data_IF_522479760096
#
_entry.id   IF_522479760096
#
_cell.length_a   1.000
_cell.length_b   1.000
_cell.length_c   1.000
_cell.angle_alpha   90.00
_cell.angle_beta   90.00
_cell.angle_gamma   90.00
#
_symmetry.space_group_name_H-M   'P 1'
#
loop_
_entity.id
_entity.type
_entity.pdbx_description
1 polymer ?
#
# COMPACT_ATOMS: atom_id res chain seq x y z
N UNK A 1 -64.03 48.04 -11.29
CA UNK A 1 -63.35 46.61 -11.04
C UNK A 1 -62.48 45.56 -9.78
N UNK A 2 -63.51 45.30 -9.16
CA UNK A 2 -62.21 44.33 -7.94
C UNK A 2 -62.74 43.45 -7.61
N UNK A 3 -63.96 42.81 -8.38
CA UNK A 3 -64.38 41.63 -7.79
C UNK A 3 -64.12 40.46 -8.38
N UNK A 4 -63.83 40.51 -9.51
CA UNK A 4 -62.98 39.21 -10.62
C UNK A 4 -61.56 38.57 -9.66
N UNK A 5 -61.10 39.27 -9.25
CA UNK A 5 -59.73 39.10 -9.13
C UNK A 5 -59.81 38.14 -7.53
N UNK A 6 -60.82 38.69 -6.53
CA UNK A 6 -61.01 38.35 -5.49
C UNK A 6 -61.83 36.86 -5.26
N UNK A 7 -62.48 36.47 -6.44
CA UNK A 7 -63.14 35.41 -6.73
C UNK A 7 -62.37 34.07 -7.06
N UNK A 8 -61.37 34.78 -7.97
CA UNK A 8 -59.94 34.24 -8.47
C UNK A 8 -59.62 33.31 -7.62
N UNK A 9 -59.24 34.29 -6.44
CA UNK A 9 -58.02 33.88 -5.27
C UNK A 9 -59.27 32.84 -4.36
N UNK A 10 -60.44 33.24 -3.94
CA UNK A 10 -61.52 32.53 -3.30
C UNK A 10 -61.76 31.01 -3.88
N UNK A 11 -61.41 30.95 -4.82
CA UNK A 11 -61.90 29.53 -5.44
C UNK A 11 -60.29 28.86 -5.55
N UNK A 12 -59.35 29.46 -5.69
CA UNK A 12 -57.95 28.76 -5.69
C UNK A 12 -57.38 27.70 -4.03
N UNK A 13 -57.88 29.14 -3.21
CA UNK A 13 -57.86 28.38 -1.58
C UNK A 13 -58.97 27.72 -1.22
N UNK A 14 -60.04 27.09 -2.30
CA UNK A 14 -60.65 26.38 -2.34
C UNK A 14 -60.03 25.07 -3.16
N UNK A 15 -60.14 25.25 -4.02
CA UNK A 15 -59.20 24.14 -4.73
C UNK A 15 -57.96 23.29 -3.87
N UNK A 16 -56.93 24.47 -3.72
CA UNK A 16 -55.89 24.05 -2.60
C UNK A 16 -56.11 23.24 -1.69
N UNK A 17 -57.21 23.72 -0.83
CA UNK A 17 -57.67 22.93 0.31
C UNK A 17 -58.69 21.61 0.01
N UNK A 18 -59.30 21.20 -0.75
CA UNK A 18 -59.54 20.29 -1.88
C UNK A 18 -58.29 19.04 -2.20
N UNK A 19 -57.48 19.77 -2.04
CA UNK A 19 -56.59 18.98 -2.92
C UNK A 19 -55.37 17.92 -1.95
N UNK A 20 -55.58 19.29 -0.77
CA UNK A 20 -54.78 18.40 0.39
C UNK A 20 -55.49 17.68 1.52
N UNK A 21 -56.87 17.30 1.27
CA UNK A 21 -57.59 16.54 1.76
C UNK A 21 -58.17 15.34 1.01
N UNK A 22 -57.60 15.07 -0.81
CA UNK A 22 -57.72 14.12 -1.57
C UNK A 22 -56.96 13.41 -1.68
N UNK A 23 -55.65 13.91 -1.40
CA UNK A 23 -54.72 13.18 -1.48
C UNK A 23 -54.20 11.65 -0.39
N UNK A 24 -54.75 12.25 0.87
CA UNK A 24 -54.62 10.79 1.60
C UNK A 24 -55.86 9.72 1.48
N UNK A 25 -57.18 10.17 0.58
CA UNK A 25 -57.59 9.36 0.31
C UNK A 25 -57.78 8.52 -0.67
N UNK A 26 -56.68 8.77 -1.89
CA UNK A 26 -55.78 8.38 -2.93
C UNK A 26 -54.73 7.53 -2.68
N UNK A 27 -54.46 8.45 -1.43
CA UNK A 27 -52.72 7.43 -1.23
C UNK A 27 -52.77 7.23 0.05
N UNK A 28 -53.51 6.45 0.75
CA UNK A 28 -53.45 5.83 1.92
C UNK A 28 -52.79 5.86 2.67
N UNK A 29 -52.42 6.64 3.73
CA UNK A 29 -50.42 6.45 4.41
C UNK A 29 -50.23 4.95 4.77
N UNK A 30 -49.07 4.15 4.17
CA UNK A 30 -48.79 3.06 4.51
C UNK A 30 -48.52 2.58 5.78
N UNK A 31 -49.57 2.43 6.96
CA UNK A 31 -49.62 2.33 8.69
C UNK A 31 -48.57 1.83 9.32
N UNK A 32 -48.30 2.35 10.44
CA UNK A 32 -47.12 2.25 11.23
C UNK A 32 -47.49 0.91 11.63
N UNK A 33 -46.32 -0.35 11.65
CA UNK A 33 -46.72 -0.93 11.95
C UNK A 33 -45.63 -1.32 12.62
N UNK A 34 -45.48 -1.51 14.33
CA UNK A 34 -43.95 -1.87 14.96
C UNK A 34 -42.99 -2.58 14.00
N UNK A 35 -41.65 -2.12 13.81
CA UNK A 35 -40.96 -3.34 13.28
C UNK A 35 -39.28 -2.30 13.51
N UNK A 36 -38.65 -2.39 14.29
CA UNK A 36 -37.34 -1.22 14.10
C UNK A 36 -36.32 -2.05 12.99
N UNK A 37 -35.65 -1.08 12.80
CA UNK A 37 -34.61 -1.38 12.04
C UNK A 37 -34.58 -2.09 10.54
N UNK A 38 -34.61 -1.13 9.81
CA UNK A 38 -34.21 -1.99 8.12
C UNK A 38 -33.91 -0.73 7.26
N UNK A 39 -34.32 0.44 8.11
CA UNK A 39 -33.93 1.62 6.66
C UNK A 39 -33.06 2.51 7.24
N UNK A 40 -31.68 2.26 6.02
CA UNK A 40 -30.73 3.11 5.66
C UNK A 40 -29.32 2.18 6.22
N UNK A 41 -29.22 0.63 5.69
CA UNK A 41 -28.15 0.38 6.02
C UNK A 41 -27.71 0.64 4.45
N UNK A 42 -28.44 0.49 3.42
CA UNK A 42 -27.58 0.61 1.51
C UNK A 42 -27.98 2.28 1.60
N UNK A 43 -27.92 3.46 2.63
CA UNK A 43 -27.85 4.61 1.93
C UNK A 43 -26.51 4.58 2.68
N UNK A 44 -26.30 3.85 4.48
CA UNK A 44 -25.11 4.29 4.57
C UNK A 44 -23.58 3.68 3.97
N UNK A 45 -23.47 2.28 3.27
CA UNK A 45 -23.16 1.60 2.71
C UNK A 45 -22.34 2.77 1.52
N UNK A 46 -23.59 2.87 0.74
CA UNK A 46 -23.20 3.42 -0.20
C UNK A 46 -22.52 4.94 -0.34
N UNK A 47 -22.96 5.42 0.96
CA UNK A 47 -22.05 6.76 1.40
C UNK A 47 -20.73 6.29 2.04
N UNK A 48 -20.37 5.33 2.62
CA UNK A 48 -19.02 5.26 2.49
C UNK A 48 -18.50 4.19 1.54
N UNK A 49 -19.32 3.87 0.41
CA UNK A 49 -18.30 3.72 -1.09
C UNK A 49 -17.90 4.32 -1.55
N UNK A 50 -18.44 5.29 -1.73
CA UNK A 50 -18.68 6.93 -2.63
C UNK A 50 -17.23 8.06 -1.38
N UNK A 51 -17.67 7.42 -0.17
CA UNK A 51 -16.40 8.54 0.40
C UNK A 51 -14.98 7.80 -0.06
N UNK A 52 -14.75 6.79 -0.46
CA UNK A 52 -14.01 5.52 -0.52
C UNK A 52 -13.73 5.80 -1.78
N UNK A 53 -14.10 5.94 -2.77
CA UNK A 53 -13.98 6.59 -3.98
C UNK A 53 -13.60 7.82 -4.16
N UNK A 54 -14.16 8.97 -3.89
CA UNK A 54 -13.67 10.49 -3.44
C UNK A 54 -12.26 10.14 -2.96
N UNK A 55 -12.06 9.47 -1.79
CA UNK A 55 -10.19 9.66 -1.38
C UNK A 55 -9.74 8.72 -2.19
N UNK A 56 -10.02 7.40 -3.04
CA UNK A 56 -9.07 6.99 -3.87
C UNK A 56 -8.87 8.16 -5.26
N UNK A 57 -9.85 8.82 -5.48
CA UNK A 57 -9.97 9.70 -6.49
C UNK A 57 -8.50 10.90 -6.12
N UNK A 58 -8.90 11.32 -4.74
CA UNK A 58 -8.04 12.70 -4.19
C UNK A 58 -6.72 11.90 -4.11
N UNK A 59 -6.63 10.98 -3.80
CA UNK A 59 -4.91 9.99 -3.98
C UNK A 59 -4.25 9.99 -5.21
N UNK A 60 -5.55 9.94 -6.11
CA UNK A 60 -5.03 10.08 -8.15
C UNK A 60 -4.82 11.54 -8.56
N UNK A 61 -5.43 12.46 -7.91
CA UNK A 61 -5.32 14.35 -7.77
C UNK A 61 -3.75 13.87 -7.46
N UNK A 62 -3.66 13.58 -5.90
CA UNK A 62 -2.14 13.89 -5.59
C UNK A 62 -1.52 13.48 -6.68
N UNK A 63 -1.48 11.82 -6.33
CA UNK A 63 -0.22 11.55 -7.41
C UNK A 63 0.03 12.33 -9.00
N UNK A 64 -1.31 12.78 -9.39
CA UNK A 64 -1.21 13.33 -11.02
C UNK A 64 -0.31 15.08 -10.68
N UNK A 65 -0.55 15.44 -9.52
CA UNK A 65 0.19 16.84 -8.78
C UNK A 65 1.41 16.20 -8.77
N UNK A 66 1.78 15.91 -8.28
CA UNK A 66 3.14 15.25 -7.75
C UNK A 66 4.06 15.01 -9.39
N UNK A 67 3.67 14.42 -10.16
CA UNK A 67 3.90 13.61 -11.67
C UNK A 67 4.20 15.55 -12.35
N UNK A 68 3.30 15.91 -11.96
CA UNK A 68 3.56 17.80 -12.85
C UNK A 68 4.93 17.92 -12.05
N UNK A 69 4.61 18.22 -10.96
CA UNK A 69 5.83 18.66 -10.01
C UNK A 69 7.00 18.15 -10.41
N UNK A 70 7.00 16.80 -10.85
CA UNK A 70 7.90 15.91 -10.78
C UNK A 70 8.68 16.33 -12.31
N UNK A 71 7.34 16.54 -13.68
CA UNK A 71 7.82 16.85 -14.82
C UNK A 71 8.46 18.00 -15.10
N UNK A 72 7.88 19.76 -13.96
CA UNK A 72 8.27 20.28 -14.21
C UNK A 72 9.81 20.79 -13.43
N UNK A 73 10.42 20.08 -12.18
CA UNK A 73 11.77 20.06 -11.85
C UNK A 73 12.40 19.47 -13.18
N UNK A 74 12.53 18.38 -13.69
CA UNK A 74 12.92 17.94 -14.92
C UNK A 74 13.26 18.95 -16.16
N UNK A 75 12.10 19.84 -16.21
CA UNK A 75 12.11 21.04 -17.20
C UNK A 75 12.85 21.85 -16.61
N UNK A 76 13.13 22.39 -15.36
CA UNK A 76 13.79 23.33 -14.77
C UNK A 76 15.15 22.82 -15.20
N UNK A 77 15.71 21.71 -14.78
CA UNK A 77 17.10 20.86 -14.68
C UNK A 77 17.34 20.83 -15.88
N UNK A 78 16.91 20.44 -17.15
CA UNK A 78 17.06 20.91 -18.44
C UNK A 78 17.43 21.89 -19.07
N UNK A 79 16.25 23.22 -18.96
CA UNK A 79 16.30 24.28 -19.05
C UNK A 79 17.72 25.36 -18.32
N UNK A 80 18.16 24.62 -17.29
CA UNK A 80 19.14 25.16 -16.67
C UNK A 80 20.94 25.00 -17.54
N UNK A 81 20.58 23.81 -17.98
CA UNK A 81 22.03 23.72 -18.77
C UNK A 81 23.52 23.55 -17.75
N UNK A 82 24.06 22.72 -18.53
CA UNK A 82 25.66 22.55 -17.11
C UNK A 82 26.93 23.70 -17.34
N UNK A 83 26.34 24.97 -16.44
CA UNK A 83 27.83 25.33 -15.91
C UNK A 83 28.47 24.77 -15.12
N UNK A 84 29.64 24.22 -15.34
CA UNK A 84 30.33 23.91 -14.77
C UNK A 84 31.45 22.84 -15.27
N UNK A 85 32.88 22.90 -15.32
CA UNK A 85 33.90 22.57 -16.09
C UNK A 85 33.74 20.77 -16.38
N UNK A 86 33.93 20.61 -17.27
CA UNK A 86 34.16 18.80 -17.71
C UNK A 86 35.08 17.75 -16.91
N UNK A 87 34.11 17.63 -16.23
CA UNK A 87 35.04 15.84 -15.74
C UNK A 87 34.51 14.95 -16.35
N UNK A 88 35.27 13.98 -16.71
CA UNK A 88 34.73 13.07 -17.73
C UNK A 88 33.78 11.82 -16.98
N UNK A 89 32.47 12.40 -17.63
CA UNK A 89 31.48 11.92 -17.37
C UNK A 89 31.17 10.42 -17.95
N UNK A 90 31.96 9.60 -18.58
CA UNK A 90 32.17 8.65 -18.96
C UNK A 90 30.94 7.29 -18.47
N UNK A 91 30.03 6.79 -19.08
CA UNK A 91 29.36 5.67 -18.26
C UNK A 91 30.96 4.62 -18.29
N UNK A 92 31.13 4.58 -16.78
CA UNK A 92 32.15 3.60 -16.04
C UNK A 92 31.65 2.00 -16.27
N UNK A 93 31.84 1.79 -17.41
CA UNK A 93 31.93 -0.04 -17.50
C UNK A 93 33.11 -0.23 -16.34
N UNK A 94 32.52 -0.81 -15.81
CA UNK A 94 33.42 -1.39 -14.56
C UNK A 94 34.70 -2.57 -15.41
N UNK A 95 35.55 -2.42 -15.25
CA UNK A 95 36.35 -3.25 -15.84
C UNK A 95 37.31 -4.34 -14.42
N UNK A 96 37.16 -5.32 -14.53
CA UNK A 96 36.93 -5.77 -12.83
C UNK A 96 38.60 -6.22 -12.57
N UNK A 97 39.06 -5.37 -11.66
CA UNK A 97 40.48 -5.73 -10.82
C UNK A 97 40.71 -6.44 -10.06
N UNK A 98 40.94 -7.71 -10.95
CA UNK A 98 40.74 -9.17 -9.63
C UNK A 98 40.01 -9.32 -8.59
N UNK A 99 40.76 -10.03 -7.79
CA UNK A 99 39.86 -11.48 -7.48
C UNK A 99 38.97 -11.13 -6.33
N UNK A 100 38.71 -9.87 -5.59
CA UNK A 100 38.00 -9.85 -4.40
C UNK A 100 37.54 -8.12 -3.96
N UNK A 101 37.33 -7.76 -5.65
CA UNK A 101 36.98 -6.03 -5.26
C UNK A 101 35.27 -6.07 -5.27
N UNK A 102 34.37 -7.14 -4.94
CA UNK A 102 32.80 -7.20 -5.20
C UNK A 102 32.43 -7.20 -3.36
N UNK A 103 33.25 -7.75 -2.99
CA UNK A 103 33.00 -7.70 -1.20
C UNK A 103 32.86 -6.51 -0.54
N UNK A 104 33.11 -5.87 -0.94
CA UNK A 104 33.00 -4.20 0.19
C UNK A 104 32.03 -2.99 -1.17
N UNK A 105 31.39 -3.90 -2.16
CA UNK A 105 30.29 -2.70 -3.03
C UNK A 105 29.13 -3.21 -2.42
N UNK A 106 28.72 -4.31 -1.80
CA UNK A 106 27.19 -4.89 -1.74
C UNK A 106 26.57 -3.42 -1.03
N UNK A 107 26.94 -2.64 -0.29
CA UNK A 107 26.43 -1.00 0.72
C UNK A 107 26.27 -0.22 -0.12
N UNK A 108 27.16 -0.22 -1.11
CA UNK A 108 27.23 0.86 -2.13
C UNK A 108 26.31 0.77 -2.45
N UNK A 109 25.12 2.56 -2.76
CA UNK A 109 24.49 3.09 -3.10
C UNK A 109 24.19 3.30 -4.87
N UNK A 110 23.62 1.92 -5.68
CA UNK A 110 23.19 2.24 -7.02
C UNK A 110 21.95 3.04 -7.43
N UNK A 111 21.93 3.64 -8.86
CA UNK A 111 20.42 3.42 -9.39
C UNK A 111 19.72 2.34 -9.21
N UNK A 112 18.30 2.53 -9.15
CA UNK A 112 17.24 1.63 -9.38
C UNK A 112 16.92 1.73 -10.88
N UNK A 113 17.34 1.14 -11.89
CA UNK A 113 16.99 1.44 -13.51
C UNK A 113 15.33 0.55 -13.34
N UNK A 114 14.90 1.01 -14.19
CA UNK A 114 13.23 0.55 -14.54
C UNK A 114 12.78 0.08 -13.72
N UNK A 115 12.10 0.65 -12.58
CA UNK A 115 11.55 0.48 -11.17
C UNK A 115 10.04 -0.08 -11.75
N UNK A 116 9.34 0.74 -12.71
CA UNK A 116 8.77 0.08 -12.92
C UNK A 116 8.15 -1.38 -13.46
N UNK A 117 9.40 -1.85 -14.11
CA UNK A 117 9.35 -3.25 -13.99
C UNK A 117 9.99 -4.45 -13.28
N UNK A 118 10.00 -3.67 -12.11
CA UNK A 118 11.33 -4.74 -11.00
C UNK A 118 9.83 -6.07 -10.71
N UNK A 119 8.86 -5.59 -10.25
CA UNK A 119 7.87 -6.35 -9.74
C UNK A 119 6.85 -7.57 -10.70
N UNK A 120 7.28 -6.97 -12.17
CA UNK A 120 6.84 -7.96 -13.16
C UNK A 120 5.84 -9.12 -13.06
N UNK A 121 4.64 -9.25 -12.92
CA UNK A 121 3.97 -10.18 -12.88
C UNK A 121 3.49 -11.01 -11.14
N UNK A 122 3.55 -9.69 -10.05
CA UNK A 122 3.57 -9.62 -9.03
C UNK A 122 2.54 -8.57 -8.58
N UNK A 123 1.44 -8.94 -7.95
CA UNK A 123 0.58 -7.78 -7.46
C UNK A 123 0.99 -7.31 -5.74
N UNK A 124 1.11 -6.12 -5.92
CA UNK A 124 1.28 -5.34 -4.82
C UNK A 124 -0.51 -6.00 -3.68
N UNK A 125 -0.41 -6.46 -2.68
CA UNK A 125 -1.47 -6.42 -2.04
C UNK A 125 -2.14 -4.64 -1.18
N UNK A 126 -3.03 -4.83 -2.05
CA UNK A 126 -3.65 -3.37 -1.00
C UNK A 126 -3.80 -3.32 -0.02
N UNK A 127 -3.99 -2.16 1.38
CA UNK A 127 -4.37 -2.42 2.23
C UNK A 127 -6.22 -2.45 2.45
N UNK A 128 -7.11 -2.34 1.77
CA UNK A 128 -8.40 -2.79 1.50
C UNK A 128 -8.38 -4.09 0.86
N UNK A 129 -7.56 -4.86 0.36
CA UNK A 129 -7.78 -5.97 0.10
C UNK A 129 -7.23 -7.08 1.29
N UNK A 130 -6.24 -6.45 1.78
CA UNK A 130 -5.64 -7.31 3.45
C UNK A 130 -6.58 -7.10 4.45
N UNK A 131 -7.36 -5.93 4.24
CA UNK A 131 -8.37 -6.02 5.87
C UNK A 131 -9.82 -6.73 5.13
N UNK A 132 -10.21 -7.02 3.43
CA UNK A 132 -10.83 -7.68 3.22
C UNK A 132 -10.68 -9.37 3.81
N UNK A 133 -9.59 -9.90 3.58
CA UNK A 133 -8.49 -10.92 3.31
C UNK A 133 -8.44 -11.98 4.93
N UNK A 134 -8.27 -10.77 5.86
CA UNK A 134 -7.34 -10.95 7.34
C UNK A 134 -8.44 -10.85 8.43
N UNK A 135 -9.48 -9.31 8.22
CA UNK A 135 -9.72 -8.73 9.00
C UNK A 135 -8.97 -7.91 9.68
N UNK A 136 -9.18 -6.90 10.33
CA UNK A 136 -8.03 -5.86 10.71
C UNK A 136 -7.59 -6.33 11.59
N UNK A 137 -5.62 -6.43 11.75
CA UNK A 137 -4.46 -6.42 12.41
C UNK A 137 -5.16 -6.10 14.10
N UNK A 138 -5.77 -5.27 13.98
CA UNK A 138 -5.92 -4.38 15.72
C UNK A 138 -6.87 -3.80 15.82
N UNK A 139 -7.57 -3.68 16.69
CA UNK A 139 -8.51 -2.78 16.73
C UNK A 139 -8.48 -1.28 16.63
N UNK A 140 -7.50 -0.71 17.27
CA UNK A 140 -7.28 0.96 16.86
C UNK A 140 -5.61 0.83 16.36
N UNK A 141 -5.41 1.38 15.30
CA UNK A 141 -4.07 1.85 14.18
C UNK A 141 -3.92 3.50 14.07
N UNK A 142 -2.96 3.39 14.60
CA UNK A 142 -1.99 4.97 14.63
C UNK A 142 -0.94 5.05 13.48
N UNK A 143 0.39 5.70 13.80
CA UNK A 143 0.71 5.91 13.45
C UNK A 143 2.13 5.79 14.11
N UNK A 144 2.06 4.91 15.55
CA UNK A 144 3.10 4.11 16.18
C UNK A 144 2.62 2.40 16.39
N UNK A 145 3.92 1.54 16.10
CA UNK A 145 3.59 0.37 16.25
C UNK A 145 2.63 -0.22 17.44
N UNK A 146 1.50 -0.80 17.14
CA UNK A 146 0.90 -1.24 18.08
C UNK A 146 0.96 -2.71 18.48
N UNK A 147 -0.01 -3.70 19.23
CA UNK A 147 0.40 -5.27 18.93
C UNK A 147 -1.35 -5.96 18.22
N UNK A 148 -0.80 -7.17 17.59
CA UNK A 148 -1.80 -7.32 17.00
C UNK A 148 -2.71 -7.74 17.64
N UNK A 149 -3.96 -7.66 18.03
CA UNK A 149 -5.16 -7.98 18.77
C UNK A 149 -5.80 -9.05 17.66
N UNK A 150 -5.57 -9.22 16.62
CA UNK A 150 -6.59 -10.27 15.87
C UNK A 150 -6.21 -11.32 15.89
N UNK A 151 -7.23 -12.39 16.74
CA UNK A 151 -6.43 -14.05 17.33
C UNK A 151 -5.78 -14.91 15.97
N UNK A 152 -6.71 -14.85 15.02
CA UNK A 152 -6.11 -15.33 13.60
C UNK A 152 -4.84 -15.06 13.35
N UNK A 153 -4.59 -14.18 13.00
CA UNK A 153 -2.80 -13.45 12.96
C UNK A 153 -2.04 -13.97 14.54
N UNK A 154 -2.23 -13.35 15.16
CA UNK A 154 -1.27 -13.49 16.41
C UNK A 154 -1.36 -14.82 16.31
N UNK A 155 -2.30 -15.72 16.30
CA UNK A 155 -1.67 -17.22 16.32
C UNK A 155 -1.09 -17.63 15.67
N UNK A 156 -0.75 -17.03 14.28
CA UNK A 156 -0.03 -17.52 13.51
C UNK A 156 1.41 -16.86 13.35
N UNK A 157 1.53 -15.89 13.99
CA UNK A 157 3.20 -14.99 14.06
C UNK A 157 3.88 -16.12 15.23
N UNK A 158 5.16 -15.88 14.43
CA UNK A 158 6.32 -16.22 15.13
C UNK A 158 7.55 -14.81 14.74
N UNK A 159 8.13 -14.87 16.41
CA UNK A 159 9.14 -14.15 16.47
C UNK A 159 10.57 -14.94 16.47
N UNK A 160 11.23 -15.10 15.24
CA UNK A 160 12.57 -16.35 15.16
C UNK A 160 13.79 -15.94 14.17
N UNK A 161 14.43 -16.85 14.48
CA UNK A 161 15.85 -16.23 13.72
C UNK A 161 15.50 -16.91 12.28
N UNK A 162 15.60 -16.50 11.22
CA UNK A 162 15.47 -16.89 9.76
C UNK A 162 16.61 -16.84 9.09
N UNK A 163 17.84 -17.92 8.97
CA UNK A 163 19.29 -17.17 8.30
C UNK A 163 19.90 -16.26 9.22
N UNK A 164 20.46 -14.95 8.54
CA UNK A 164 21.09 -14.55 9.08
C UNK A 164 19.96 -13.17 9.67
N UNK A 165 18.80 -12.92 9.88
CA UNK A 165 18.33 -12.09 10.15
C UNK A 165 17.34 -12.92 11.39
N UNK A 166 16.57 -11.71 12.15
CA UNK A 166 15.75 -12.01 13.46
C UNK A 166 13.86 -11.19 13.03
N UNK A 167 12.89 -12.03 13.00
CA UNK A 167 11.49 -11.44 12.01
C UNK A 167 10.75 -11.52 13.08
N UNK A 168 9.69 -10.37 12.75
CA UNK A 168 8.38 -11.35 13.70
C UNK A 168 7.20 -11.83 12.80
N UNK A 169 6.92 -12.64 11.98
CA UNK A 169 6.02 -12.50 10.80
C UNK A 169 5.44 -13.65 11.25
N UNK A 170 3.99 -13.59 10.21
CA UNK A 170 3.07 -14.66 10.06
C UNK A 170 4.35 -16.14 9.73
N UNK A 171 3.86 -17.07 10.35
CA UNK A 171 4.43 -18.73 10.14
C UNK A 171 5.00 -19.15 8.30
N UNK A 172 3.76 -18.82 7.70
CA UNK A 172 3.97 -18.96 6.24
C UNK A 172 4.52 -18.02 5.46
N UNK A 173 4.90 -16.86 6.00
CA UNK A 173 5.85 -15.72 5.59
C UNK A 173 7.44 -16.14 5.84
N UNK A 174 7.36 -16.51 6.97
CA UNK A 174 8.94 -16.96 7.89
C UNK A 174 9.39 -18.27 7.07
N UNK A 175 8.09 -19.44 6.77
CA UNK A 175 8.83 -20.13 6.14
C UNK A 175 9.04 -19.83 4.82
N UNK A 176 8.45 -19.05 3.98
CA UNK A 176 8.71 -18.40 2.50
C UNK A 176 9.87 -17.59 2.23
N UNK A 177 10.58 -17.16 3.60
CA UNK A 177 11.33 -15.90 3.58
C UNK A 177 13.09 -16.91 4.16
N UNK A 178 12.68 -18.08 4.63
CA UNK A 178 13.53 -19.20 4.99
C UNK A 178 13.73 -20.17 3.34
N UNK A 179 13.34 -19.94 2.64
CA UNK A 179 13.42 -20.37 1.00
C UNK A 179 14.06 -19.33 0.14
N UNK A 180 13.69 -18.31 0.45
CA UNK A 180 14.32 -17.28 -0.36
C UNK A 180 15.88 -17.11 0.30
N UNK A 181 15.74 -16.73 1.17
CA UNK A 181 17.22 -16.72 2.27
C UNK A 181 17.96 -17.82 2.03
N UNK A 182 17.82 -18.67 1.90
CA UNK A 182 18.84 -20.15 1.80
C UNK A 182 19.04 -19.93 0.13
N UNK A 183 18.11 -20.02 -0.94
CA UNK A 183 18.79 -19.44 -2.31
C UNK A 183 19.95 -18.58 -2.27
N UNK A 184 19.79 -17.47 -1.91
CA UNK A 184 20.58 -16.20 -1.77
C UNK A 184 21.95 -16.92 -1.38
N UNK A 185 22.14 -17.95 -0.16
CA UNK A 185 22.86 -18.58 0.40
C UNK A 185 24.01 -19.23 -0.30
N UNK A 186 22.80 -20.05 -1.37
CA UNK A 186 23.90 -21.16 -2.16
C UNK A 186 23.84 -20.44 -3.47
N UNK A 187 23.42 -19.17 -4.02
CA UNK A 187 23.99 -18.32 -5.03
C UNK A 187 25.61 -17.55 -4.68
N UNK A 188 25.28 -16.96 -3.36
CA UNK A 188 26.19 -15.69 -2.72
C UNK A 188 26.51 -15.84 -1.57
N UNK A 189 27.20 -16.86 -1.07
CA UNK A 189 27.12 -16.83 0.49
C UNK A 189 27.69 -15.67 1.54
N UNK A 190 28.33 -14.80 0.67
CA UNK A 190 29.00 -13.31 1.33
C UNK A 190 27.85 -12.55 1.19
N UNK A 191 27.18 -12.29 -0.06
CA UNK A 191 26.04 -11.02 0.24
C UNK A 191 25.04 -11.88 1.69
N UNK A 192 24.47 -13.63 1.54
CA UNK A 192 23.98 -13.72 2.75
C UNK A 192 24.46 -13.27 4.06
N UNK A 193 25.70 -13.34 4.30
CA UNK A 193 26.17 -13.18 5.55
C UNK A 193 26.22 -11.94 6.05
N UNK A 194 25.96 -10.79 5.01
CA UNK A 194 25.81 -9.28 5.38
C UNK A 194 24.45 -9.20 5.65
N UNK A 195 23.44 -9.69 5.21
CA UNK A 195 22.25 -9.10 5.08
C UNK A 195 21.53 -8.91 6.41
N UNK A 196 20.84 -8.01 7.16
CA UNK A 196 20.46 -7.55 8.16
C UNK A 196 19.10 -6.93 8.02
N UNK A 197 18.32 -7.23 9.43
CA UNK A 197 16.94 -6.22 9.11
C UNK A 197 16.34 -4.99 10.02
N UNK A 198 15.85 -4.82 9.41
CA UNK A 198 15.26 -3.05 10.20
C UNK A 198 13.68 -3.20 10.64
N UNK A 199 13.62 -4.27 10.08
CA UNK A 199 12.10 -4.14 10.76
C UNK A 199 11.23 -5.68 9.86
N UNK A 200 10.14 -6.55 10.91
CA UNK A 200 9.47 -7.13 10.12
C UNK A 200 7.93 -6.74 10.64
N UNK A 201 7.62 -6.72 11.93
CA UNK A 201 5.96 -6.61 12.46
C UNK A 201 6.17 -5.09 12.93
N UNK A 202 5.43 -4.29 12.63
CA UNK A 202 4.71 -3.18 13.57
C UNK A 202 3.40 -2.94 12.66
N UNK A 203 2.41 -2.82 13.47
CA UNK A 203 1.16 -2.96 13.64
C UNK A 203 0.88 -1.39 13.47
N UNK A 204 0.61 -0.48 12.34
CA UNK A 204 -0.01 0.78 12.42
C UNK A 204 -0.12 1.07 10.85
N UNK A 205 -0.83 2.09 11.00
CA UNK A 205 -1.22 2.86 9.53
C UNK A 205 0.39 3.37 8.96
N UNK A 206 0.29 3.02 7.29
CA UNK A 206 1.43 3.95 6.52
C UNK A 206 1.77 5.22 7.19
N UNK A 207 2.98 5.72 7.51
CA UNK A 207 2.93 7.24 7.72
C UNK A 207 2.46 8.39 7.02
N UNK A 208 1.79 8.99 7.51
CA UNK A 208 1.20 10.14 7.28
C UNK A 208 -0.44 9.72 6.19
N UNK A 209 -0.65 8.56 6.68
CA UNK A 209 -1.94 8.13 6.31
C UNK A 209 -3.17 7.72 7.21
N UNK A 210 -4.26 8.14 6.89
CA UNK A 210 -5.28 8.04 8.23
C UNK A 210 -6.40 6.90 7.94
N UNK A 211 -5.96 6.00 6.91
CA UNK A 211 -7.24 4.61 6.97
C UNK A 211 -5.88 3.67 5.90
N UNK A 212 -4.89 3.70 5.61
CA UNK A 212 -4.58 2.77 5.06
C UNK A 212 -3.43 2.43 5.95
N UNK A 213 -3.47 0.79 6.02
CA UNK A 213 -2.85 -0.32 7.35
C UNK A 213 -1.67 -0.66 5.88
N UNK A 214 -0.20 -0.52 6.64
CA UNK A 214 0.80 -1.48 6.48
C UNK A 214 0.79 -2.60 6.76
N UNK A 215 1.76 -3.14 5.39
CA UNK A 215 1.33 -4.75 4.88
C UNK A 215 2.66 -5.41 6.12
N UNK A 216 3.30 -4.33 6.69
CA UNK A 216 4.04 -4.86 8.50
C UNK A 216 2.70 -4.76 9.24
N UNK A 217 1.78 -4.64 9.12
CA UNK A 217 0.68 -4.89 10.59
C UNK A 217 0.09 -6.20 10.29
N UNK A 218 0.46 -7.04 9.60
CA UNK A 218 -0.28 -8.02 8.98
C UNK A 218 1.05 -9.50 8.93
N UNK A 219 2.11 -9.45 9.30
CA UNK A 219 3.20 -9.93 9.49
C UNK A 219 3.55 -10.54 8.05
N UNK A 220 3.96 -9.93 6.83
CA UNK A 220 3.63 -10.24 5.57
C UNK A 220 5.03 -9.66 5.13
N UNK A 221 5.23 -8.74 5.59
CA UNK A 221 6.55 -7.56 4.98
C UNK A 221 7.81 -7.50 5.78
N UNK A 222 8.66 -7.53 5.02
CA UNK A 222 10.30 -7.41 5.68
C UNK A 222 10.81 -6.20 5.51
N UNK A 223 11.59 -5.36 5.99
CA UNK A 223 12.62 -4.51 5.60
C UNK A 223 14.18 -5.47 6.09
N UNK A 224 14.72 -4.68 5.12
CA UNK A 224 16.36 -5.38 5.21
C UNK A 224 17.13 -4.16 4.40
N UNK A 225 18.32 -4.64 5.05
CA UNK A 225 19.66 -4.03 4.33
C UNK A 225 20.86 -4.94 4.51
N UNK A 226 21.64 -4.32 4.11
CA UNK A 226 23.26 -5.12 4.30
C UNK A 226 24.16 -3.80 4.99
N UNK A 227 24.83 -4.74 5.71
CA UNK A 227 25.98 -3.91 6.36
C UNK A 227 25.62 -3.15 7.79
N UNK A 228 23.80 -3.39 7.90
CA UNK A 228 23.61 -2.55 8.87
C UNK A 228 22.96 -1.20 8.67
N UNK A 229 23.11 -0.80 7.44
CA UNK A 229 23.20 0.68 6.63
C UNK A 229 21.69 1.06 6.37
N UNK A 230 21.12 1.29 6.37
CA UNK A 230 19.60 2.21 5.65
C UNK A 230 19.77 2.47 4.78
N UNK A 231 18.32 1.90 3.92
CA UNK A 231 18.90 3.09 2.39
C UNK A 231 17.73 4.31 2.85
N UNK A 232 17.99 4.93 1.37
CA UNK A 232 17.51 6.18 1.73
C UNK A 232 16.25 6.57 1.11
N UNK A 233 14.68 5.92 2.14
CA UNK A 233 13.57 6.27 1.41
C UNK A 233 12.75 7.60 0.18
N UNK A 234 13.11 6.90 -0.92
CA UNK A 234 12.92 7.82 -2.21
C UNK A 234 13.56 8.93 -3.03
N UNK A 235 15.06 8.69 -2.85
CA UNK A 235 15.80 8.88 -3.52
C UNK A 235 15.98 8.26 -4.88
N UNK A 236 15.86 7.19 -4.93
CA UNK A 236 15.83 6.33 -6.50
C UNK A 236 16.90 5.56 -6.73
N UNK A 237 17.66 5.52 -5.45
CA UNK A 237 18.93 4.48 -5.27
C UNK A 237 18.89 3.44 -4.40
N UNK A 238 19.31 1.99 -4.30
CA UNK A 238 19.31 1.36 -3.25
C UNK A 238 20.74 0.81 -3.14
N UNK A 239 20.89 0.11 -1.92
CA UNK A 239 22.20 -0.88 -1.84
C UNK A 239 22.22 -1.99 -2.79
N UNK A 240 23.58 -1.94 -3.66
CA UNK A 240 23.74 -3.24 -4.68
C UNK A 240 23.01 -4.31 -4.02
N UNK A 241 23.09 -4.96 -2.98
CA UNK A 241 22.57 -6.76 -2.56
C UNK A 241 21.28 -6.03 -2.66
N UNK A 242 20.55 -5.27 -2.18
CA UNK A 242 19.35 -5.60 -2.43
C UNK A 242 18.58 -5.65 -3.82
N UNK A 243 19.42 -4.84 -4.27
CA UNK A 243 18.87 -5.18 -6.08
C UNK A 243 19.01 -6.83 -6.33
N UNK A 244 20.37 -7.14 -6.21
CA UNK A 244 20.64 -8.65 -6.15
C UNK A 244 19.89 -9.66 -5.58
N UNK A 245 18.97 -9.11 -4.46
CA UNK A 245 18.08 -9.89 -2.96
C UNK A 245 16.68 -9.65 -3.76
N UNK A 246 16.76 -8.90 -4.76
CA UNK A 246 15.29 -8.44 -5.32
C UNK A 246 15.26 -9.59 -6.56
N UNK A 247 15.93 -10.50 -7.05
CA UNK A 247 15.53 -11.21 -7.93
C UNK A 247 15.13 -12.52 -7.47
N UNK A 248 15.50 -12.81 -6.08
CA UNK A 248 15.55 -14.03 -5.50
C UNK A 248 14.11 -13.93 -4.53
N UNK A 249 13.86 -12.85 -4.37
CA UNK A 249 12.62 -12.20 -3.56
C UNK A 249 11.86 -12.58 -5.26
N UNK A 250 11.72 -11.87 -6.02
CA UNK A 250 10.65 -11.58 -6.82
C UNK A 250 10.04 -12.96 -7.20
N UNK A 251 11.49 -14.04 -7.58
CA UNK A 251 11.20 -15.55 -8.29
C UNK A 251 10.42 -16.35 -7.15
N UNK A 252 10.37 -15.89 -6.19
CA UNK A 252 9.49 -16.87 -4.74
C UNK A 252 7.90 -16.17 -4.74
N UNK A 253 7.95 -14.95 -5.33
CA UNK A 253 6.39 -14.36 -5.50
C UNK A 253 6.87 -13.13 -4.61
N UNK A 254 7.45 -12.50 -3.80
CA UNK A 254 7.85 -11.51 -3.11
C UNK A 254 8.11 -10.07 -3.94
N UNK A 255 6.94 -9.21 -3.74
CA UNK A 255 7.49 -7.80 -4.16
C UNK A 255 8.43 -6.95 -3.60
N UNK A 256 9.53 -6.29 -4.55
CA UNK A 256 9.77 -5.43 -3.78
C UNK A 256 9.62 -3.70 -3.70
N UNK A 257 9.76 -2.99 -3.03
CA UNK A 257 9.49 -1.96 -2.63
C UNK A 257 10.21 -1.02 -3.68
N UNK A 258 11.21 -1.33 -4.09
CA UNK A 258 11.94 0.09 -4.64
C UNK A 258 11.06 -0.12 -6.23
N UNK A 259 10.10 -1.00 -6.24
CA UNK A 259 9.17 -0.81 -7.18
C UNK A 259 7.79 0.06 -6.85
N UNK A 260 7.84 0.46 -6.12
CA UNK A 260 6.64 1.53 -5.82
C UNK A 260 7.08 3.25 -6.23
N UNK A 261 5.66 3.58 -6.20
CA UNK A 261 5.81 5.13 -6.78
C UNK A 261 6.92 5.94 -6.04
N UNK A 262 6.79 6.06 -4.56
CA UNK A 262 7.61 6.60 -3.56
C UNK A 262 8.50 5.07 -3.41
N UNK A 263 9.91 5.56 -3.81
CA UNK A 263 10.93 4.20 -4.03
C UNK A 263 11.16 3.86 -2.11
N UNK A 264 10.93 2.94 -1.61
CA UNK A 264 11.37 2.13 -0.27
C UNK A 264 11.95 0.72 -0.93
N UNK A 265 13.57 0.83 -0.74
CA UNK A 265 14.04 -0.26 -0.99
C UNK A 265 14.17 -1.40 -0.49
N UNK A 266 14.49 -0.96 0.79
CA UNK A 266 14.30 -1.93 2.24
C UNK A 266 13.27 -2.58 2.15
N UNK A 267 12.50 -2.33 1.38
CA UNK A 267 11.12 -3.14 2.02
C UNK A 267 10.59 -4.73 0.67
N UNK A 268 9.92 -5.48 1.49
CA UNK A 268 10.24 -6.95 0.59
C UNK A 268 8.63 -7.05 1.31
N UNK A 269 7.80 -7.39 0.88
CA UNK A 269 6.41 -7.90 0.91
C UNK A 269 5.72 -9.13 -0.26
N UNK A 270 5.12 -9.97 0.67
CA UNK A 270 3.98 -10.98 0.15
C UNK A 270 3.12 -10.45 -1.00
N UNK A 271 3.45 -11.00 -2.78
CA UNK A 271 2.66 -10.55 -3.57
C UNK A 271 1.22 -10.72 -2.95
N UNK A 272 -0.10 -10.59 -3.85
CA UNK A 272 -1.21 -11.22 -3.66
C UNK A 272 -0.93 -12.79 -3.56
N UNK A 273 -0.91 -12.69 -4.94
CA UNK A 273 -1.06 -14.35 -5.64
C UNK A 273 -0.21 -15.35 -4.95
N UNK A 274 1.35 -14.77 -3.66
CA UNK A 274 1.80 -15.84 -3.03
C UNK A 274 1.08 -15.75 -1.44
N UNK A 275 0.10 -14.69 -1.51
CA UNK A 275 -0.62 -14.75 -0.19
C UNK A 275 -1.91 -15.82 -0.44
N UNK A 276 -2.50 -15.43 -1.48
CA UNK A 276 -3.72 -15.85 -1.93
C UNK A 276 -3.42 -17.83 -1.75
N UNK A 277 -2.31 -18.20 -2.31
CA UNK A 277 -1.50 -19.85 -2.46
C UNK A 277 -1.59 -20.20 -0.96
N UNK A 278 -1.58 -19.32 -0.07
CA UNK A 278 -1.50 -19.67 1.62
C UNK A 278 -2.70 -19.88 2.12
N UNK A 279 -3.57 -18.94 1.68
CA UNK A 279 -4.99 -19.07 1.91
C UNK A 279 -5.75 -20.07 1.28
N UNK A 280 -5.37 -20.57 0.41
CA UNK A 280 -5.79 -22.02 -0.39
C UNK A 280 -5.42 -22.79 0.17
N UNK A 281 -4.44 -23.12 0.48
CA UNK A 281 -3.74 -24.67 1.30
C UNK A 281 -4.08 -24.02 2.46
N UNK A 282 -4.94 -23.56 3.25
CA UNK A 282 -5.09 -23.27 4.73
C UNK A 282 -4.21 -22.89 5.54
N UNK A 283 -2.54 -21.97 5.51
CA UNK A 283 -1.91 -21.96 6.16
C UNK A 283 -2.34 -20.22 6.73
N UNK A 284 -3.05 -19.60 6.30
CA UNK A 284 -4.02 -18.27 7.11
C UNK A 284 -4.76 -18.70 7.48
#
# INVERSE_FOLDING_TARGET
MRLIPAIILAVSILIGSLIIVSIPLFFPPKGGGEGGGAVDNNARIDIELMHGDLEAQAEVVAQLRDQVDALENRVIALEAGPTGPAADGGMQIISPSGPNDILDQYAQVVLVADRRALNKGLTVPTSGWLIETFGPPADNLGDTCATMTNPRLAGLLQNTQVGPVKVNMLKPSVESLGVVLEKVKLADPDLYARINTSGSLCVRLVRGSASSVSSHSFGLSVDLNIDGVLDTLGDGRTQLGLTILSDFFNADGWVWGAGYGREDSMHFEASKELIESWVKDGKI
#
